data_IF_078543887114
#
_entry.id   IF_078543887114
#
_cell.length_a   1.000
_cell.length_b   1.000
_cell.length_c   1.000
_cell.angle_alpha   90.00
_cell.angle_beta   90.00
_cell.angle_gamma   90.00
#
_symmetry.space_group_name_H-M   'P 1'
#
loop_
_entity.id
_entity.type
_entity.pdbx_description
1 polymer ?
#
# COMPACT_ATOMS: atom_id res chain seq x y z
N UNK A 1 -27.87 -10.18 -10.62
CA UNK A 1 -26.38 -9.72 -11.60
C UNK A 1 -25.90 -11.13 -11.44
N UNK A 2 -25.55 -11.74 -12.05
CA UNK A 2 -24.57 -12.97 -12.10
C UNK A 2 -23.26 -12.33 -12.99
N UNK A 3 -22.59 -12.05 -12.38
CA UNK A 3 -21.37 -11.75 -12.94
C UNK A 3 -20.42 -12.46 -13.63
N UNK A 4 -20.49 -12.90 -14.86
CA UNK A 4 -19.65 -14.00 -15.68
C UNK A 4 -18.25 -13.78 -14.76
N UNK A 5 -17.50 -15.01 -14.15
CA UNK A 5 -16.37 -15.49 -13.35
C UNK A 5 -15.39 -16.07 -15.06
N UNK A 6 -14.39 -15.86 -14.54
CA UNK A 6 -13.58 -16.37 -15.81
C UNK A 6 -12.17 -17.26 -15.26
N UNK A 7 -11.72 -17.99 -15.61
CA UNK A 7 -10.45 -18.91 -14.59
C UNK A 7 -9.10 -17.52 -15.96
N UNK A 8 -8.14 -17.47 -14.98
CA UNK A 8 -7.17 -17.22 -15.79
C UNK A 8 -6.07 -18.25 -15.69
N UNK A 9 -5.83 -18.78 -17.04
CA UNK A 9 -4.56 -19.67 -17.47
C UNK A 9 -3.08 -19.45 -17.51
N UNK A 10 -2.28 -20.33 -17.11
CA UNK A 10 -1.48 -19.50 -17.37
C UNK A 10 -0.81 -20.90 -18.53
N UNK A 11 0.07 -20.14 -19.42
CA UNK A 11 0.35 -20.96 -20.80
C UNK A 11 1.16 -22.13 -20.44
N UNK A 12 0.57 -23.24 -20.99
CA UNK A 12 1.16 -24.54 -20.75
C UNK A 12 3.24 -24.59 -21.38
N UNK A 13 3.73 -24.73 -20.82
CA UNK A 13 5.34 -25.01 -20.13
C UNK A 13 5.80 -23.79 -20.31
N UNK A 14 5.19 -22.77 -19.38
CA UNK A 14 6.07 -21.34 -19.07
C UNK A 14 7.09 -21.53 -18.46
N UNK A 15 6.78 -22.86 -17.16
CA UNK A 15 8.05 -22.97 -16.40
C UNK A 15 9.18 -23.40 -17.21
N UNK A 16 9.17 -23.93 -18.20
CA UNK A 16 10.58 -24.59 -18.80
C UNK A 16 11.20 -23.37 -19.85
N UNK A 17 10.13 -21.92 -20.27
CA UNK A 17 10.63 -20.81 -20.91
C UNK A 17 11.87 -20.06 -20.41
N UNK A 18 12.79 -19.99 -21.09
CA UNK A 18 14.46 -19.57 -21.18
C UNK A 18 14.04 -17.69 -20.52
N UNK A 19 12.98 -17.53 -21.23
CA UNK A 19 12.67 -15.93 -20.58
C UNK A 19 12.17 -16.09 -19.18
N UNK A 20 11.54 -16.85 -18.83
CA UNK A 20 11.08 -16.68 -18.10
C UNK A 20 11.91 -16.96 -16.63
N UNK A 21 12.02 -18.57 -16.92
CA UNK A 21 13.73 -18.50 -15.81
C UNK A 21 14.81 -17.93 -15.98
N UNK A 22 14.69 -16.83 -16.58
CA UNK A 22 16.14 -16.14 -16.62
C UNK A 22 15.57 -14.94 -15.09
N UNK A 23 14.45 -14.81 -15.49
CA UNK A 23 13.91 -13.23 -14.13
C UNK A 23 13.67 -14.13 -13.37
N UNK A 24 12.89 -15.69 -13.20
CA UNK A 24 12.29 -16.17 -11.99
C UNK A 24 14.01 -16.59 -11.07
N UNK A 25 14.75 -16.68 -11.47
CA UNK A 25 15.96 -16.83 -11.13
C UNK A 25 16.67 -16.30 -10.00
N UNK A 26 16.15 -14.24 -10.72
CA UNK A 26 16.51 -13.44 -10.07
C UNK A 26 15.34 -12.88 -8.98
N UNK A 27 14.27 -13.38 -9.04
CA UNK A 27 12.92 -12.70 -8.15
C UNK A 27 12.64 -13.76 -7.12
N UNK A 28 12.90 -15.50 -7.25
CA UNK A 28 12.57 -16.40 -6.35
C UNK A 28 13.11 -16.75 -5.07
N UNK A 29 14.58 -16.05 -4.63
CA UNK A 29 14.57 -15.75 -3.76
C UNK A 29 14.11 -15.10 -2.22
N UNK A 30 14.31 -15.91 -1.52
CA UNK A 30 13.18 -14.96 -0.48
C UNK A 30 14.02 -14.15 0.08
N UNK A 31 13.28 -13.12 0.78
CA UNK A 31 14.16 -12.43 1.87
C UNK A 31 13.73 -12.15 3.40
N UNK A 32 14.34 -11.76 4.21
CA UNK A 32 13.87 -11.14 5.72
C UNK A 32 14.60 -9.70 5.49
N UNK A 33 13.90 -8.74 6.81
CA UNK A 33 14.81 -7.67 6.99
C UNK A 33 14.62 -7.13 8.64
N UNK A 34 15.69 -6.42 8.98
CA UNK A 34 16.00 -6.32 10.81
C UNK A 34 15.71 -4.55 10.23
N UNK A 35 15.62 -3.94 11.01
CA UNK A 35 15.19 -2.60 11.59
C UNK A 35 16.04 -1.88 12.63
N UNK A 36 16.83 -1.30 12.04
CA UNK A 36 17.86 -0.44 13.04
C UNK A 36 17.37 1.29 13.38
N UNK A 37 17.05 1.79 13.82
CA UNK A 37 16.78 3.10 14.45
C UNK A 37 16.58 3.52 16.40
N UNK A 38 17.12 5.19 16.28
CA UNK A 38 17.42 5.31 17.23
C UNK A 38 16.13 5.71 17.97
N UNK A 39 15.57 5.32 19.39
CA UNK A 39 14.68 5.61 19.87
C UNK A 39 14.91 7.23 20.38
N UNK A 40 15.95 7.52 20.65
CA UNK A 40 15.69 9.19 20.88
C UNK A 40 15.62 10.27 19.45
N UNK A 41 15.75 9.85 18.54
CA UNK A 41 15.44 10.18 17.15
C UNK A 41 14.03 9.81 16.87
N UNK A 42 13.19 8.81 17.01
CA UNK A 42 11.98 8.39 17.34
C UNK A 42 11.00 9.62 18.42
N UNK A 43 11.45 9.72 19.61
CA UNK A 43 10.82 10.56 20.36
C UNK A 43 11.02 12.34 20.29
N UNK A 44 12.23 12.52 19.64
CA UNK A 44 11.92 13.93 18.92
C UNK A 44 10.67 13.71 17.33
N UNK A 45 11.37 13.58 16.82
CA UNK A 45 10.41 13.08 15.28
C UNK A 45 8.77 13.02 15.86
N UNK A 46 8.47 11.81 16.93
CA UNK A 46 7.19 12.18 17.14
C UNK A 46 6.78 12.98 18.22
N UNK A 47 7.37 13.60 18.95
CA UNK A 47 6.70 14.72 19.51
C UNK A 47 6.64 16.04 18.50
N UNK A 48 7.79 16.11 17.58
CA UNK A 48 7.09 17.12 16.85
C UNK A 48 6.08 17.03 16.29
N UNK A 49 5.99 15.32 15.51
CA UNK A 49 4.65 15.21 14.76
C UNK A 49 3.29 15.38 15.42
N UNK A 50 3.28 14.76 16.94
CA UNK A 50 2.24 15.22 17.84
C UNK A 50 1.92 16.82 18.29
N UNK A 51 3.13 17.68 18.19
CA UNK A 51 3.02 18.74 18.33
C UNK A 51 2.41 19.74 17.15
N UNK A 52 2.58 19.34 16.12
CA UNK A 52 2.31 19.87 14.70
C UNK A 52 0.94 19.13 14.49
N UNK A 53 0.08 18.55 15.69
CA UNK A 53 -1.34 18.01 15.29
C UNK A 53 -2.53 19.48 14.69
N UNK A 54 -3.79 19.43 13.95
CA UNK A 54 -4.37 20.29 14.17
C UNK A 54 -5.56 20.55 15.34
N UNK A 55 -5.68 21.90 15.37
CA UNK A 55 -6.42 22.43 16.83
C UNK A 55 -7.69 21.34 16.96
N UNK A 56 -7.13 20.60 18.54
CA UNK A 56 -8.48 19.79 18.64
C UNK A 56 -9.41 20.53 19.57
N UNK A 57 -10.56 20.19 18.55
CA UNK A 57 -12.13 21.41 18.57
C UNK A 57 -12.60 20.53 19.19
N UNK A 58 -13.52 20.95 20.31
CA UNK A 58 -14.57 20.32 21.23
C UNK A 58 -15.59 19.48 20.27
N UNK A 59 -16.03 18.57 20.87
CA UNK A 59 -17.12 17.58 20.36
C UNK A 59 -18.17 18.45 20.36
N UNK A 60 -18.95 18.08 18.86
CA UNK A 60 -20.35 18.87 18.75
C UNK A 60 -21.19 18.04 17.94
N UNK A 61 -22.54 18.05 18.83
CA UNK A 61 -23.51 17.15 18.27
C UNK A 61 -24.25 17.88 17.23
N UNK A 62 -24.20 17.33 16.03
CA UNK A 62 -25.67 17.22 14.82
C UNK A 62 -26.71 17.01 15.43
N UNK A 63 -27.98 17.72 15.74
CA UNK A 63 -29.12 16.87 16.08
C UNK A 63 -30.11 17.93 14.31
N UNK A 64 -30.47 16.52 13.39
CA UNK A 64 -31.53 16.68 12.34
C UNK A 64 -32.51 16.35 12.27
N UNK A 65 -33.50 17.46 12.51
CA UNK A 65 -35.08 17.31 12.69
C UNK A 65 -35.81 17.26 11.58
N UNK A 66 -36.60 15.79 11.44
CA UNK A 66 -37.41 15.57 10.25
C UNK A 66 -38.32 15.10 10.68
N UNK A 67 -39.32 16.04 9.93
CA UNK A 67 -40.71 15.56 10.19
C UNK A 67 -41.08 14.40 9.13
N UNK A 68 -41.87 13.39 9.64
CA UNK A 68 -42.35 12.54 8.89
C UNK A 68 -44.02 12.61 8.45
N UNK A 69 -44.19 12.50 7.49
CA UNK A 69 -45.97 12.78 7.12
C UNK A 69 -46.39 11.56 6.40
N UNK A 70 -47.15 10.65 7.00
CA UNK A 70 -48.48 9.84 6.03
C UNK A 70 -49.66 10.29 5.21
N UNK A 71 -49.49 10.54 4.08
CA UNK A 71 -50.67 10.57 3.64
C UNK A 71 -50.92 9.48 2.84
N UNK A 72 -52.14 9.51 2.05
CA UNK A 72 -52.71 8.37 1.73
C UNK A 72 -51.79 7.88 -0.25
N UNK A 73 -50.67 8.74 -0.14
CA UNK A 73 -49.93 9.04 -1.69
C UNK A 73 -48.54 8.22 -0.90
N UNK A 74 -48.02 7.78 0.21
CA UNK A 74 -47.07 7.50 0.39
C UNK A 74 -46.68 8.28 1.96
N UNK A 75 -45.42 7.77 2.11
CA UNK A 75 -44.36 8.33 3.09
C UNK A 75 -43.87 9.26 2.34
N UNK A 76 -44.25 10.94 3.16
CA UNK A 76 -43.18 12.13 2.94
C UNK A 76 -42.45 12.99 4.26
N UNK A 77 -41.59 13.16 3.69
CA UNK A 77 -40.25 13.31 4.36
C UNK A 77 -39.96 14.92 4.62
N UNK A 78 -40.38 15.72 5.65
CA UNK A 78 -39.85 17.25 5.51
C UNK A 78 -38.33 17.53 6.14
N UNK A 79 -37.36 17.91 5.77
CA UNK A 79 -36.20 18.24 7.03
C UNK A 79 -37.14 20.10 7.45
N UNK A 80 -36.81 19.92 8.80
CA UNK A 80 -37.27 20.97 9.61
C UNK A 80 -35.99 21.66 10.14
N UNK A 81 -35.16 21.18 10.17
CA UNK A 81 -33.89 21.91 10.23
C UNK A 81 -33.12 21.16 10.68
N UNK A 82 -31.51 21.95 10.88
CA UNK A 82 -30.32 21.29 11.84
C UNK A 82 -30.31 22.45 13.19
N UNK A 83 -29.98 21.70 14.29
CA UNK A 83 -29.09 22.38 15.33
C UNK A 83 -27.52 21.81 15.50
N UNK A 84 -27.08 22.43 15.39
CA UNK A 84 -25.37 22.11 15.82
C UNK A 84 -25.50 22.82 17.60
N UNK A 85 -25.01 21.84 18.49
CA UNK A 85 -25.13 22.56 19.86
C UNK A 85 -23.11 21.79 20.26
N UNK A 86 -22.47 22.92 20.39
CA UNK A 86 -21.06 22.48 20.92
C UNK A 86 -21.10 22.01 22.42
N UNK A 87 -21.16 21.04 22.59
CA UNK A 87 -20.51 20.48 24.11
C UNK A 87 -18.93 20.68 24.70
N UNK A 88 -18.84 22.19 25.36
CA UNK A 88 -18.26 22.70 26.22
C UNK A 88 -17.79 22.91 27.48
N UNK A 89 -17.42 21.86 28.24
CA UNK A 89 -17.47 21.87 30.01
C UNK A 89 -18.05 20.63 30.18
N UNK A 90 -17.63 19.38 29.64
CA UNK A 90 -17.87 18.25 30.27
C UNK A 90 -16.53 18.04 31.01
N UNK A 91 -16.89 17.59 32.11
CA UNK A 91 -15.84 16.67 32.95
C UNK A 91 -15.59 15.04 32.29
N UNK A 92 -14.79 15.46 31.22
CA UNK A 92 -14.25 14.00 30.84
C UNK A 92 -13.97 12.99 31.77
N UNK A 93 -13.96 11.81 31.58
CA UNK A 93 -13.07 10.89 32.22
C UNK A 93 -12.08 10.16 31.54
N UNK A 94 -11.12 10.76 31.93
CA UNK A 94 -9.63 10.77 31.59
C UNK A 94 -9.48 8.99 30.72
N UNK A 95 -9.60 8.83 29.32
CA UNK A 95 -8.98 7.44 29.13
C UNK A 95 -7.53 6.60 29.89
N UNK A 96 -7.01 5.77 29.66
CA UNK A 96 -5.72 5.36 29.61
C UNK A 96 -5.38 5.95 28.62
N UNK A 97 -4.18 6.59 28.44
CA UNK A 97 -3.89 7.48 27.71
C UNK A 97 -2.63 6.64 26.93
N UNK A 98 -1.89 6.12 28.13
CA UNK A 98 -0.51 5.68 27.29
C UNK A 98 -1.04 3.93 27.00
N UNK A 99 -2.05 3.21 27.74
CA UNK A 99 -2.52 2.16 27.00
C UNK A 99 -3.28 2.00 25.66
N UNK A 100 -4.20 3.60 25.55
CA UNK A 100 -4.73 3.70 24.09
C UNK A 100 -3.68 3.55 22.82
N UNK A 101 -2.60 4.18 23.29
CA UNK A 101 -1.69 4.62 22.47
C UNK A 101 -0.66 3.31 22.18
N UNK A 102 -0.20 2.84 23.34
CA UNK A 102 0.58 1.67 23.19
C UNK A 102 0.21 0.36 22.34
N UNK A 103 -1.38 0.52 22.52
CA UNK A 103 -2.09 -0.75 21.65
C UNK A 103 -2.16 -0.50 19.81
N UNK A 104 -1.74 0.65 19.93
CA UNK A 104 -1.56 0.90 18.08
C UNK A 104 -0.23 0.98 17.91
N UNK A 105 0.92 1.45 18.54
CA UNK A 105 1.80 1.43 17.72
C UNK A 105 3.19 0.41 18.56
N UNK A 106 2.88 -0.20 19.78
CA UNK A 106 3.21 -1.41 20.51
C UNK A 106 4.65 -0.75 20.83
N UNK A 107 5.15 0.76 21.09
CA UNK A 107 5.82 1.69 21.79
C UNK A 107 5.68 1.34 23.44
N UNK A 108 7.28 1.31 23.98
CA UNK A 108 6.88 0.87 25.42
C UNK A 108 6.11 2.97 26.21
N UNK A 109 5.27 2.34 27.58
CA UNK A 109 4.36 3.32 27.91
C UNK A 109 5.64 4.50 28.75
N UNK A 110 6.77 4.32 28.72
CA UNK A 110 7.74 5.36 29.10
C UNK A 110 8.33 6.02 27.64
N UNK A 111 7.98 5.49 26.58
CA UNK A 111 8.47 6.01 25.15
C UNK A 111 7.40 7.25 25.00
N UNK A 112 6.16 6.68 24.73
CA UNK A 112 5.25 7.05 24.75
C UNK A 112 4.62 8.93 25.63
N UNK A 113 4.90 8.55 27.12
CA UNK A 113 5.09 9.24 28.14
C UNK A 113 6.02 10.32 27.56
N UNK A 114 6.95 10.16 27.24
CA UNK A 114 8.12 10.78 26.84
C UNK A 114 7.76 11.98 25.41
N UNK A 115 7.40 11.31 24.48
CA UNK A 115 6.92 11.74 23.00
C UNK A 115 5.55 13.14 23.62
N UNK A 116 4.54 12.59 24.33
CA UNK A 116 3.75 13.36 25.10
C UNK A 116 3.98 14.80 25.34
N UNK A 117 4.87 14.39 26.51
CA UNK A 117 5.45 15.46 27.02
C UNK A 117 5.75 16.24 26.51
N UNK A 118 7.05 16.12 25.57
CA UNK A 118 7.83 17.02 24.77
C UNK A 118 7.02 17.82 23.64
N UNK A 119 5.91 16.83 23.41
CA UNK A 119 5.06 17.79 22.22
C UNK A 119 4.39 18.92 23.34
N UNK A 120 4.08 19.18 24.21
CA UNK A 120 3.67 20.41 24.55
C UNK A 120 1.76 20.40 24.75
N UNK A 121 1.41 19.15 23.94
CA UNK A 121 -0.18 18.87 23.60
C UNK A 121 -1.10 17.93 24.50
N UNK A 122 -0.21 17.94 25.54
CA UNK A 122 -1.01 16.70 27.02
C UNK A 122 -2.88 17.18 26.99
N UNK A 123 -2.49 19.04 27.17
CA UNK A 123 -3.83 19.03 27.45
C UNK A 123 -4.73 19.45 26.85
N UNK A 124 -4.87 19.28 25.53
CA UNK A 124 -5.92 19.12 24.14
C UNK A 124 -6.92 17.89 24.98
N UNK A 125 -6.16 17.13 25.43
CA UNK A 125 -7.09 15.67 25.98
C UNK A 125 -8.03 16.25 27.15
N UNK A 126 -8.44 17.79 27.37
CA UNK A 126 -9.30 17.67 28.41
C UNK A 126 -10.56 18.16 27.22
N UNK A 127 -10.10 18.83 26.27
CA UNK A 127 -11.00 19.33 24.91
C UNK A 127 -11.62 18.57 24.43
N UNK A 128 -11.09 17.17 23.78
CA UNK A 128 -11.86 16.13 23.22
C UNK A 128 -10.51 14.55 23.41
N UNK A 129 -10.72 14.59 24.05
CA UNK A 129 -9.55 12.77 24.39
C UNK A 129 -9.63 12.38 23.79
N UNK A 130 -10.76 11.38 22.81
CA UNK A 130 -10.82 10.65 21.79
C UNK A 130 -10.02 10.94 20.61
N UNK A 131 -10.59 12.35 20.10
CA UNK A 131 -10.23 12.76 18.90
C UNK A 131 -8.62 12.92 19.39
N UNK A 132 -7.93 13.34 20.09
CA UNK A 132 -6.83 13.90 20.46
C UNK A 132 -5.83 12.50 21.06
N UNK A 133 -6.56 11.48 21.20
CA UNK A 133 -5.73 10.15 21.60
C UNK A 133 -5.35 9.54 20.10
N UNK A 134 -6.33 9.57 18.98
CA UNK A 134 -6.60 8.84 17.65
C UNK A 134 -5.60 9.73 16.90
N UNK A 135 -5.74 11.39 16.91
CA UNK A 135 -4.65 11.79 16.03
C UNK A 135 -3.27 11.42 16.52
N UNK A 136 -3.26 11.68 18.06
CA UNK A 136 -1.48 11.04 18.75
C UNK A 136 -1.12 10.05 18.38
N UNK A 137 -1.86 9.04 18.25
CA UNK A 137 -1.50 7.51 17.79
C UNK A 137 -1.38 7.57 16.43
N UNK A 138 -1.92 8.19 15.77
CA UNK A 138 -1.43 8.01 13.90
C UNK A 138 -0.44 8.72 13.78
N UNK A 139 -0.05 10.13 14.20
CA UNK A 139 1.13 10.57 14.19
C UNK A 139 2.11 9.87 14.76
N UNK A 140 2.06 9.51 16.10
CA UNK A 140 3.23 8.66 16.16
C UNK A 140 3.62 7.19 15.21
N UNK A 141 2.48 6.80 15.17
CA UNK A 141 2.54 5.86 14.56
C UNK A 141 3.14 5.24 12.89
N UNK A 142 2.73 6.81 12.22
CA UNK A 142 3.21 7.21 10.99
C UNK A 142 5.05 7.29 11.47
N UNK A 143 4.98 8.45 12.18
CA UNK A 143 6.63 8.51 12.21
C UNK A 143 7.16 7.35 12.82
N UNK A 144 6.89 6.26 13.37
CA UNK A 144 7.64 4.88 13.92
C UNK A 144 7.65 4.42 12.59
N UNK A 145 6.74 4.67 11.62
CA UNK A 145 7.01 3.35 9.89
C UNK A 145 8.03 4.31 9.52
N UNK A 146 8.07 5.87 9.56
CA UNK A 146 9.40 6.38 8.43
C UNK A 146 10.47 6.41 8.90
N UNK A 147 10.55 6.20 10.83
CA UNK A 147 11.94 6.12 11.19
C UNK A 147 12.34 4.20 10.96
N UNK A 148 11.18 3.47 10.76
CA UNK A 148 11.83 2.24 10.82
C UNK A 148 12.36 1.73 9.52
N UNK A 149 11.42 2.20 8.32
CA UNK A 149 11.90 2.29 6.93
C UNK A 149 12.76 2.47 5.97
N UNK A 150 13.10 4.05 6.79
CA UNK A 150 14.30 4.49 6.69
C UNK A 150 15.76 3.77 7.08
N UNK A 151 15.70 3.14 8.07
CA UNK A 151 16.75 2.29 8.55
C UNK A 151 16.44 0.96 8.41
N UNK A 152 15.32 0.10 7.55
CA UNK A 152 15.33 -0.75 7.21
C UNK A 152 17.10 -1.91 6.03
N UNK A 153 17.30 -2.87 6.52
CA UNK A 153 17.79 -3.41 6.00
C UNK A 153 16.89 -5.17 5.42
N UNK A 154 17.24 -4.98 4.51
CA UNK A 154 16.44 -6.08 3.69
C UNK A 154 18.25 -7.33 3.64
N UNK A 155 18.14 -9.06 4.02
CA UNK A 155 18.70 -9.74 3.55
C UNK A 155 18.48 -11.08 3.35
N UNK A 156 18.81 -11.75 1.84
CA UNK A 156 18.70 -12.94 1.12
C UNK A 156 18.65 -14.62 2.35
N UNK A 157 17.92 -15.11 2.52
CA UNK A 157 17.65 -15.76 3.11
C UNK A 157 18.53 -17.17 2.49
N UNK A 158 19.34 -17.43 2.95
CA UNK A 158 20.21 -18.58 2.41
C UNK A 158 19.31 -20.22 2.18
N UNK A 159 19.13 -20.26 1.17
CA UNK A 159 18.48 -21.80 0.61
C UNK A 159 16.99 -21.49 0.81
N UNK A 160 16.36 -20.38 0.70
CA UNK A 160 14.77 -20.51 0.96
C UNK A 160 14.61 -19.39 -0.45
N UNK A 161 13.56 -20.06 -0.78
CA UNK A 161 13.02 -19.50 -2.45
C UNK A 161 11.65 -19.63 -2.76
N UNK A 162 11.22 -19.21 -3.19
CA UNK A 162 9.75 -19.35 -3.63
C UNK A 162 9.69 -20.19 -5.16
N UNK A 163 8.38 -21.40 -4.17
CA UNK A 163 9.08 -22.64 -5.29
C UNK A 163 7.94 -22.63 -6.52
N UNK A 164 8.42 -22.99 -7.49
CA UNK A 164 7.43 -23.29 -8.84
C UNK A 164 6.12 -23.69 -8.95
N UNK A 165 5.92 -24.00 -7.40
CA UNK A 165 4.67 -25.36 -7.45
C UNK A 165 3.64 -24.42 -7.15
N UNK A 166 4.28 -23.30 -6.72
CA UNK A 166 2.98 -22.26 -6.30
C UNK A 166 2.42 -21.55 -7.57
N UNK A 167 2.48 -21.82 -8.68
CA UNK A 167 2.02 -20.68 -9.64
C UNK A 167 0.92 -22.29 -10.03
N UNK A 168 1.13 -23.16 -10.21
CA UNK A 168 0.46 -24.53 -10.25
C UNK A 168 -0.77 -24.32 -9.12
N UNK A 169 -1.03 -23.85 -8.43
CA UNK A 169 -1.82 -24.15 -7.07
C UNK A 169 -2.96 -22.87 -6.84
N UNK A 170 -2.82 -21.93 -8.17
CA UNK A 170 -3.75 -20.60 -8.00
C UNK A 170 -4.68 -21.07 -9.23
N UNK A 171 -5.88 -21.78 -9.34
CA UNK A 171 -6.72 -20.74 -10.52
C UNK A 171 -6.97 -19.52 -9.53
N UNK A 172 -6.88 -18.73 -10.66
CA UNK A 172 -7.30 -17.45 -10.34
C UNK A 172 -8.78 -17.28 -11.26
N UNK A 173 -9.70 -17.04 -10.12
CA UNK A 173 -11.04 -16.68 -10.65
C UNK A 173 -11.04 -14.77 -11.36
N UNK A 174 -10.96 -14.63 -11.58
CA UNK A 174 -11.10 -12.83 -11.65
C UNK A 174 -12.74 -12.86 -12.48
N UNK A 175 -13.55 -11.80 -12.15
CA UNK A 175 -14.81 -11.34 -13.14
C UNK A 175 -14.26 -10.77 -13.98
N UNK A 176 -15.21 -11.41 -14.91
CA UNK A 176 -14.74 -10.85 -16.60
C UNK A 176 -15.00 -9.26 -16.91
N UNK A 177 -15.81 -8.15 -16.29
CA UNK A 177 -15.98 -7.17 -16.00
C UNK A 177 -15.36 -6.20 -15.55
N UNK A 178 -14.20 -6.30 -14.44
CA UNK A 178 -13.56 -5.57 -13.76
C UNK A 178 -11.85 -5.46 -14.18
N UNK A 179 -11.14 -5.68 -15.05
CA UNK A 179 -10.31 -5.18 -15.54
C UNK A 179 -8.86 -6.71 -15.50
N UNK A 180 -9.25 -7.14 -17.04
CA UNK A 180 -8.11 -7.89 -17.81
C UNK A 180 -8.13 -7.18 -18.85
N UNK A 181 -6.48 -7.54 -19.24
CA UNK A 181 -6.39 -7.82 -20.56
C UNK A 181 -6.27 -8.97 -21.24
N UNK A 182 -6.23 -8.32 -22.78
CA UNK A 182 -6.11 -10.08 -23.26
C UNK A 182 -4.62 -9.88 -24.03
N UNK A 183 -4.23 -11.14 -23.77
CA UNK A 183 -2.90 -11.37 -24.56
C UNK A 183 -2.87 -11.47 -26.14
N UNK A 184 -2.25 -11.05 -26.61
CA UNK A 184 -2.08 -11.36 -28.32
C UNK A 184 -0.77 -11.78 -28.52
N UNK A 185 0.06 -11.71 -28.10
CA UNK A 185 1.59 -12.78 -27.56
C UNK A 185 1.93 -13.36 -26.82
N UNK A 186 0.99 -14.61 -26.48
CA UNK A 186 1.97 -15.51 -25.67
C UNK A 186 3.06 -15.76 -24.98
N UNK A 187 3.97 -15.91 -26.33
CA UNK A 187 5.22 -16.20 -26.23
C UNK A 187 6.10 -14.75 -25.28
N UNK A 188 5.81 -13.73 -24.57
CA UNK A 188 6.26 -12.60 -24.13
C UNK A 188 5.63 -12.49 -22.52
N UNK A 189 5.02 -13.63 -22.13
CA UNK A 189 4.28 -13.75 -20.86
C UNK A 189 3.93 -15.24 -20.28
N UNK A 190 3.57 -15.32 -19.37
CA UNK A 190 2.96 -16.22 -18.83
C UNK A 190 1.85 -16.86 -19.01
N UNK A 191 0.97 -15.94 -19.38
CA UNK A 191 -0.60 -16.18 -19.45
C UNK A 191 -0.71 -16.95 -20.81
N UNK A 192 -1.81 -17.22 -20.80
CA UNK A 192 -2.55 -18.19 -21.66
C UNK A 192 -3.19 -16.92 -22.71
N UNK A 193 -4.81 -16.69 -22.46
CA UNK A 193 -4.87 -15.68 -22.89
C UNK A 193 -5.43 -14.25 -22.15
N UNK A 194 -5.47 -14.50 -21.10
CA UNK A 194 -6.48 -13.51 -19.86
C UNK A 194 -4.64 -12.85 -18.94
N UNK A 195 -4.52 -11.62 -18.67
CA UNK A 195 -4.19 -11.37 -17.27
C UNK A 195 -4.97 -10.43 -16.36
N UNK A 196 -4.67 -10.73 -15.12
CA UNK A 196 -5.57 -10.44 -14.37
C UNK A 196 -5.02 -8.95 -13.67
N UNK A 197 -5.78 -7.74 -13.41
CA UNK A 197 -5.36 -6.41 -13.48
C UNK A 197 -6.06 -6.13 -12.22
N UNK A 198 -5.79 -4.57 -11.44
CA UNK A 198 -6.75 -4.12 -10.81
C UNK A 198 -6.65 -2.90 -10.95
N UNK A 199 -6.16 -2.07 -12.31
CA UNK A 199 -6.43 -0.99 -12.74
C UNK A 199 -6.26 -0.93 -13.80
N UNK A 200 -7.14 0.53 -14.13
CA UNK A 200 -6.52 0.96 -15.87
C UNK A 200 -5.16 1.24 -15.74
N UNK A 201 -4.23 1.48 -15.16
CA UNK A 201 -2.87 1.99 -15.25
C UNK A 201 -2.11 1.16 -15.76
N UNK A 202 -2.31 -0.66 -15.04
CA UNK A 202 -1.97 -1.50 -15.56
C UNK A 202 -2.83 -2.41 -17.05
N UNK A 203 -3.36 -2.06 -16.87
CA UNK A 203 -4.38 -2.22 -18.15
C UNK A 203 -3.47 -1.49 -19.31
N UNK A 204 -3.21 -0.32 -19.29
CA UNK A 204 -2.19 0.62 -20.60
C UNK A 204 -0.77 0.12 -20.29
N UNK A 205 -0.33 -0.27 -19.10
CA UNK A 205 1.15 -0.67 -18.82
C UNK A 205 1.30 -2.16 -19.54
N UNK A 206 0.76 -3.24 -19.35
CA UNK A 206 0.62 -4.02 -19.98
C UNK A 206 0.42 -3.93 -21.43
N UNK A 207 -0.70 -3.24 -22.13
CA UNK A 207 -0.56 -2.58 -23.74
C UNK A 207 0.71 -2.50 -24.04
N UNK A 208 1.53 -1.66 -23.73
CA UNK A 208 3.01 -0.71 -24.05
C UNK A 208 4.03 -2.31 -24.08
N UNK A 209 3.88 -3.03 -22.76
CA UNK A 209 4.43 -4.57 -23.13
C UNK A 209 4.55 -5.23 -23.66
N UNK A 210 2.96 -5.53 -24.38
CA UNK A 210 2.64 -6.41 -25.30
C UNK A 210 3.20 -5.79 -26.97
N UNK A 211 2.96 -4.36 -26.85
CA UNK A 211 3.31 -3.74 -28.61
C UNK A 211 5.00 -3.09 -28.18
N UNK A 212 5.91 -3.06 -27.46
CA UNK A 212 7.27 -3.01 -27.25
C UNK A 212 7.91 -3.93 -27.82
N UNK A 213 8.91 -3.51 -28.87
CA UNK A 213 10.08 -4.81 -29.32
C UNK A 213 11.03 -4.74 -28.63
N UNK A 214 11.53 -3.91 -27.44
CA UNK A 214 12.54 -3.91 -26.16
C UNK A 214 12.12 -4.69 -25.10
N UNK A 215 10.34 -5.01 -24.93
CA UNK A 215 9.98 -6.03 -24.07
C UNK A 215 10.17 -7.52 -24.54
N UNK A 216 10.91 -8.46 -23.88
CA UNK A 216 10.85 -9.68 -24.22
C UNK A 216 10.25 -10.54 -23.68
N UNK A 217 9.85 -10.04 -22.19
CA UNK A 217 9.49 -10.97 -21.36
C UNK A 217 8.53 -10.25 -20.35
N UNK A 218 6.92 -10.13 -19.60
CA UNK A 218 6.93 -9.67 -18.98
C UNK A 218 5.45 -10.44 -18.25
N UNK A 219 5.12 -10.12 -16.81
CA UNK A 219 3.88 -10.63 -16.25
C UNK A 219 3.82 -9.72 -14.93
N UNK A 220 2.61 -10.10 -14.07
CA UNK A 220 2.07 -9.81 -13.36
C UNK A 220 2.32 -10.66 -12.09
N UNK A 221 2.77 -9.74 -11.15
CA UNK A 221 3.49 -11.09 -10.33
C UNK A 221 2.38 -11.73 -9.09
N UNK A 222 2.47 -12.67 -9.01
CA UNK A 222 1.36 -13.35 -8.44
C UNK A 222 0.66 -12.91 -7.03
N UNK A 223 -0.28 -12.86 -6.27
CA UNK A 223 -0.52 -12.49 -4.88
C UNK A 223 0.24 -13.48 -3.82
N UNK A 224 0.61 -14.61 -4.33
CA UNK A 224 1.74 -15.15 -3.28
C UNK A 224 3.20 -14.44 -3.01
N UNK A 225 3.38 -13.89 -4.06
CA UNK A 225 4.73 -13.25 -4.39
C UNK A 225 4.94 -11.89 -3.10
N UNK A 226 5.48 -12.17 -2.05
CA UNK A 226 5.20 -10.86 -0.97
C UNK A 226 6.08 -10.52 -0.29
N UNK A 227 6.74 -9.40 -0.64
CA UNK A 227 8.04 -8.87 0.10
C UNK A 227 7.37 -7.96 1.44
N UNK A 228 8.50 -8.90 2.89
CA UNK A 228 7.93 -8.62 4.33
C UNK A 228 8.16 -7.25 4.70
N UNK A 229 7.26 -6.55 5.06
CA UNK A 229 7.76 -5.44 5.46
C UNK A 229 6.80 -5.02 6.86
N UNK A 230 7.43 -3.88 7.51
CA UNK A 230 7.08 -3.43 9.04
C UNK A 230 5.70 -2.96 8.78
N UNK A 231 4.91 -2.55 7.83
CA UNK A 231 3.71 -1.80 7.22
C UNK A 231 2.71 -3.01 6.84
N UNK A 232 3.34 -4.66 6.97
CA UNK A 232 2.36 -5.49 6.34
C UNK A 232 3.50 -5.78 5.22
N UNK A 233 2.91 -7.19 3.99
CA UNK A 233 3.47 -7.46 3.08
C UNK A 233 2.76 -6.52 2.22
N UNK A 234 4.00 -6.49 1.48
CA UNK A 234 3.87 -5.79 -0.11
C UNK A 234 4.13 -7.15 -1.29
N UNK A 235 3.52 -6.27 -2.47
CA UNK A 235 3.10 -7.45 -3.91
C UNK A 235 3.84 -6.30 -4.42
N UNK A 236 4.49 -6.19 -5.09
CA UNK A 236 4.84 -5.44 -6.34
C UNK A 236 4.38 -5.83 -7.46
N UNK A 237 3.28 -5.23 -8.50
CA UNK A 237 2.91 -5.33 -9.75
C UNK A 237 3.29 -6.25 -10.89
N UNK A 238 4.65 -5.91 -11.49
CA UNK A 238 5.02 -6.52 -12.30
C UNK A 238 6.50 -7.04 -12.20
N UNK A 239 6.68 -8.00 -13.09
CA UNK A 239 8.32 -8.24 -13.67
C UNK A 239 8.26 -8.48 -15.08
N UNK A 240 9.60 -7.54 -15.41
CA UNK A 240 9.32 -7.47 -17.00
C UNK A 240 11.72 -7.97 -17.59
N UNK A 241 11.11 -8.17 -18.32
CA UNK A 241 12.16 -8.25 -18.97
C UNK A 241 12.71 -6.97 -20.44
N UNK A 242 13.85 -6.49 -20.14
CA UNK A 242 13.90 -5.38 -21.06
C UNK A 242 14.79 -6.04 -21.86
N UNK A 243 15.39 -6.00 -22.91
CA UNK A 243 16.66 -6.12 -23.86
C UNK A 243 16.33 -5.12 -25.23
N UNK A 244 17.67 -4.11 -24.83
CA UNK A 244 18.37 -3.42 -26.12
C UNK A 244 19.66 -3.77 -26.43
N UNK A 245 20.53 -3.20 -26.12
CA UNK A 245 22.09 -3.33 -26.05
C UNK A 245 22.37 -4.10 -25.01
N UNK A 246 21.39 -4.07 -23.86
CA UNK A 246 21.82 -4.41 -22.95
C UNK A 246 20.48 -5.57 -21.93
N UNK A 247 20.39 -6.48 -21.54
CA UNK A 247 19.45 -7.16 -21.16
C UNK A 247 19.33 -6.95 -19.84
N UNK A 248 17.97 -6.25 -19.16
CA UNK A 248 17.90 -5.37 -17.80
C UNK A 248 16.46 -6.06 -17.42
N UNK A 249 16.53 -6.56 -15.87
CA UNK A 249 15.53 -7.12 -15.32
C UNK A 249 14.58 -6.11 -14.50
N UNK A 250 13.65 -6.01 -14.69
CA UNK A 250 12.73 -4.87 -13.47
C UNK A 250 12.06 -5.22 -12.66
N UNK A 251 11.85 -4.87 -11.45
CA UNK A 251 10.50 -5.28 -10.29
C UNK A 251 9.57 -3.68 -10.85
N UNK A 252 8.55 -3.35 -11.77
CA UNK A 252 7.82 -2.47 -11.70
C UNK A 252 6.02 -2.33 -10.83
N UNK A 253 6.44 -1.31 -10.27
CA UNK A 253 5.24 -1.12 -9.66
C UNK A 253 4.15 0.40 -10.36
N UNK A 254 3.22 0.14 -10.83
CA UNK A 254 2.29 1.39 -11.44
C UNK A 254 1.40 1.95 -10.47
N UNK A 255 1.12 3.38 -11.03
CA UNK A 255 1.19 4.17 -10.55
C UNK A 255 0.36 5.39 -11.56
N UNK A 256 -1.37 5.88 -11.18
CA UNK A 256 -1.17 6.88 -12.03
C UNK A 256 -1.42 8.27 -10.74
N UNK A 257 -1.07 8.88 -11.15
CA UNK A 257 -0.72 10.32 -10.29
C UNK A 257 -1.41 11.51 -10.88
N UNK A 258 -1.72 11.05 -12.41
CA UNK A 258 -2.07 12.32 -12.93
C UNK A 258 -1.07 13.04 -13.62
N UNK A 259 0.05 12.91 -13.45
CA UNK A 259 1.09 13.24 -13.71
C UNK A 259 1.76 12.53 -14.57
N UNK A 260 2.71 13.66 -15.90
CA UNK A 260 3.35 12.61 -16.76
C UNK A 260 4.44 11.73 -16.36
N UNK A 261 5.10 12.44 -15.35
CA UNK A 261 6.00 10.99 -14.69
C UNK A 261 4.92 10.85 -12.68
N UNK A 262 5.75 9.64 -12.56
CA UNK A 262 4.68 9.25 -11.07
C UNK A 262 5.46 10.57 -10.03
N UNK A 263 4.40 11.31 -9.28
CA UNK A 263 4.56 11.86 -8.30
C UNK A 263 3.95 11.64 -7.13
N UNK A 264 4.86 10.57 -5.76
CA UNK A 264 4.91 9.76 -5.14
C UNK A 264 4.26 10.58 -3.81
N UNK A 265 4.34 12.06 -3.71
CA UNK A 265 4.05 13.08 -3.13
C UNK A 265 2.11 12.91 -3.18
N UNK A 266 1.75 12.33 -3.99
CA UNK A 266 0.22 12.66 -4.65
C UNK A 266 -0.07 10.96 -3.60
N UNK A 267 0.83 9.96 -3.54
CA UNK A 267 0.10 8.40 -3.48
C UNK A 267 -0.21 8.73 -1.74
N UNK A 268 -1.11 7.37 -1.32
CA UNK A 268 -0.91 7.49 0.19
C UNK A 268 0.04 7.19 0.86
N UNK A 269 0.50 7.82 2.45
CA UNK A 269 1.70 7.59 3.19
C UNK A 269 1.74 6.16 3.36
N UNK A 270 0.54 4.35 3.34
CA UNK A 270 0.91 4.00 3.04
C UNK A 270 1.76 3.48 1.59
N UNK A 271 1.16 3.72 0.46
CA UNK A 271 1.94 3.12 -0.28
C UNK A 271 2.94 3.97 -0.59
N UNK A 272 3.01 5.01 -0.25
CA UNK A 272 4.63 5.60 -0.42
C UNK A 272 5.88 4.76 0.54
N UNK A 273 5.25 4.45 2.20
CA UNK A 273 6.18 3.26 2.49
C UNK A 273 6.88 1.62 2.23
N UNK A 274 5.71 1.25 1.26
CA UNK A 274 5.65 0.21 0.54
C UNK A 274 6.66 -0.03 -0.81
N UNK A 275 6.53 1.33 -1.29
CA UNK A 275 7.43 1.62 -2.29
C UNK A 275 8.99 2.24 -2.26
N UNK A 276 9.01 2.63 -0.98
CA UNK A 276 10.17 2.74 0.06
C UNK A 276 10.90 1.14 0.22
N UNK A 277 10.16 0.50 1.18
CA UNK A 277 10.90 -1.04 1.29
C UNK A 277 10.56 -1.99 -0.06
N UNK A 278 10.03 -1.58 -1.37
CA UNK A 278 10.04 -2.49 -2.53
C UNK A 278 11.86 -1.88 -2.99
N UNK A 279 11.97 -0.76 -3.00
CA UNK A 279 13.02 -0.30 -3.42
C UNK A 279 14.02 -0.70 -2.35
N UNK A 280 14.54 -0.89 -1.24
CA UNK A 280 15.53 -1.36 -0.07
C UNK A 280 15.41 -2.63 -0.56
N UNK A 281 14.32 -3.49 -0.78
CA UNK A 281 14.19 -4.91 -0.65
C UNK A 281 14.87 -4.90 -2.32
N UNK A 282 14.93 -4.60 -3.51
CA UNK A 282 15.01 -4.94 -5.16
C UNK A 282 16.81 -4.79 -4.58
N UNK A 283 17.11 -3.62 -4.02
CA UNK A 283 18.88 -2.83 -3.80
C UNK A 283 19.39 -4.11 -3.27
N UNK A 284 19.12 -5.15 -2.96
CA UNK A 284 19.58 -6.44 -2.08
C UNK A 284 19.95 -7.85 -3.70
N UNK A 285 19.36 -7.24 -4.86
CA UNK A 285 19.45 -7.83 -6.23
C UNK A 285 20.33 -7.40 -7.42
N UNK A 286 22.01 -8.27 -7.34
CA UNK A 286 22.47 -7.12 -8.34
C UNK A 286 22.03 -7.21 -9.73
N UNK A 287 20.85 -8.03 -10.48
CA UNK A 287 20.75 -7.65 -11.61
C UNK A 287 19.35 -7.36 -11.47
N UNK A 288 18.80 -6.81 -10.79
CA UNK A 288 17.25 -6.69 -10.54
C UNK A 288 17.05 -4.78 -10.28
N UNK A 289 16.44 -4.25 -11.42
CA UNK A 289 16.32 -2.83 -10.76
C UNK A 289 14.03 -2.67 -10.53
N UNK A 290 14.00 -1.55 -9.79
CA UNK A 290 12.75 -1.38 -9.09
C UNK A 290 12.40 -0.03 -9.84
N UNK A 291 11.66 -0.13 -10.06
CA UNK A 291 10.63 1.65 -10.47
C UNK A 291 9.31 1.30 -10.56
N UNK A 292 9.19 2.59 -10.29
CA UNK A 292 7.14 2.81 -9.99
C UNK A 292 7.59 3.54 -11.37
N UNK A 293 6.47 3.45 -12.47
CA UNK A 293 6.47 4.11 -13.41
C UNK A 293 4.27 3.90 -13.90
N UNK A 294 4.26 4.86 -14.60
CA UNK A 294 3.20 5.47 -15.28
C UNK A 294 2.54 4.29 -16.76
N UNK A 295 4.15 4.07 -17.48
CA UNK A 295 4.35 4.00 -18.53
C UNK A 295 5.73 2.70 -18.99
N UNK A 296 5.46 1.82 -20.09
CA UNK A 296 7.05 1.32 -20.14
C UNK A 296 7.93 2.41 -20.55
N UNK A 297 8.23 3.16 -21.32
CA UNK A 297 9.09 4.09 -21.38
C UNK A 297 9.97 4.48 -20.34
N UNK A 298 8.91 4.52 -19.05
CA UNK A 298 9.74 5.24 -17.77
C UNK A 298 10.80 4.15 -17.05
N UNK A 299 11.19 2.90 -17.40
CA UNK A 299 11.47 2.19 -17.23
C UNK A 299 13.13 2.11 -17.50
N UNK A 300 13.33 3.01 -18.77
CA UNK A 300 14.54 3.20 -19.27
C UNK A 300 15.36 4.60 -18.82
N UNK A 301 14.60 5.56 -18.74
CA UNK A 301 14.92 6.62 -18.15
C UNK A 301 15.00 6.37 -16.74
#
# INVERSE_FOLDING_TARGET
NKRERTAIKYRKGFEADPKFLEIWEQLKKRTTYRVDYDTQDLIVSASKAVKDLPEIKAPSIRSTKVSISMTDEGVDTMYAGDKVESYGGYSWKIPDVLGYIQSKTELTRSTIQEILSKSGRIGDILTNPQLFLDLSAQAIKRTLYDIMIDGIKYQQIGGSEYEMTLFEAQELEVYLNDYTFNVTDSSKTIYEELIPLDSGVESKFAQDCETSDQIKFYFKLPNWFKIPTPIGNYNPDWAVVFEDDKKIYFVAETKDTGTPQVDLSKLSGSEQLKIKCGKAHFNEFEKMDYKVVNKVGQLIE
#
